data_IF_535354561892
#
_entry.id   IF_535354561892
#
_cell.length_a   1.000
_cell.length_b   1.000
_cell.length_c   1.000
_cell.angle_alpha   90.00
_cell.angle_beta   90.00
_cell.angle_gamma   90.00
#
_symmetry.space_group_name_H-M   'P 1'
#
loop_
_entity.id
_entity.type
_entity.pdbx_description
1 polymer ?
#
# COMPACT_ATOMS: atom_id res chain seq x y z
N UNK A 1 6.19 -50.38 49.16
CA UNK A 1 7.15 -50.83 50.76
C UNK A 1 7.78 -49.11 50.78
N UNK A 2 7.35 -48.43 52.22
CA UNK A 2 7.67 -47.58 53.19
C UNK A 2 8.49 -46.29 52.76
N UNK A 3 7.03 -45.18 52.29
CA UNK A 3 7.76 -44.46 54.13
C UNK A 3 8.64 -44.02 53.85
N UNK A 4 9.01 -42.07 54.32
CA UNK A 4 8.45 -41.83 55.02
C UNK A 4 8.60 -40.04 54.99
N UNK A 5 7.07 -39.46 55.50
CA UNK A 5 6.97 -38.30 56.02
C UNK A 5 8.90 -37.59 56.95
N UNK A 6 8.80 -35.96 56.16
CA UNK A 6 8.97 -35.19 57.73
C UNK A 6 8.28 -34.18 57.97
N UNK A 7 7.85 -33.81 58.62
CA UNK A 7 6.97 -32.23 59.05
C UNK A 7 7.82 -31.25 59.22
N UNK A 8 7.25 -29.89 58.69
CA UNK A 8 7.01 -29.25 59.60
C UNK A 8 8.66 -28.06 60.74
N UNK A 9 8.74 -26.88 60.69
CA UNK A 9 8.71 -25.84 61.77
C UNK A 9 8.42 -24.43 61.31
N UNK A 10 7.49 -23.63 61.30
CA UNK A 10 7.07 -22.65 61.82
C UNK A 10 7.63 -22.20 62.75
N UNK A 11 8.62 -20.67 62.10
CA UNK A 11 8.98 -19.88 63.33
C UNK A 11 8.26 -18.39 62.52
N UNK A 12 7.23 -17.66 63.38
CA UNK A 12 6.91 -16.59 63.70
C UNK A 12 8.05 -15.57 63.91
N UNK A 13 8.12 -14.87 63.24
CA UNK A 13 8.91 -13.53 64.33
C UNK A 13 8.25 -12.14 63.92
N UNK A 14 8.16 -11.10 65.07
CA UNK A 14 7.43 -10.29 65.49
C UNK A 14 7.51 -9.11 64.50
N UNK A 15 6.40 -8.28 63.86
CA UNK A 15 6.87 -6.98 63.66
C UNK A 15 7.18 -5.78 64.57
N UNK A 16 8.15 -5.22 64.09
CA UNK A 16 8.34 -3.70 64.48
C UNK A 16 7.42 -2.72 63.87
N UNK A 17 6.68 -1.87 64.11
CA UNK A 17 6.36 -0.52 63.06
C UNK A 17 7.49 0.43 63.63
N UNK A 18 8.03 0.92 62.94
CA UNK A 18 8.98 2.04 63.23
C UNK A 18 7.93 3.50 62.29
N UNK A 19 8.06 4.62 62.94
CA UNK A 19 7.14 5.15 62.70
C UNK A 19 8.26 6.37 62.31
N UNK A 20 8.79 6.81 61.02
CA UNK A 20 9.47 7.86 60.53
C UNK A 20 8.29 9.09 59.96
N UNK A 21 8.77 10.01 61.42
CA UNK A 21 8.31 11.26 61.49
C UNK A 21 8.79 12.44 59.89
N UNK A 22 8.23 12.36 58.79
CA UNK A 22 8.86 13.33 58.01
C UNK A 22 8.63 15.22 58.49
N UNK A 23 9.53 15.88 58.41
CA UNK A 23 9.85 16.80 58.35
C UNK A 23 9.41 17.72 57.05
N UNK A 24 8.53 18.62 56.65
CA UNK A 24 8.45 19.21 55.56
C UNK A 24 8.98 20.49 55.93
N UNK A 25 10.28 20.38 55.05
CA UNK A 25 11.26 21.54 54.73
C UNK A 25 10.35 22.48 53.64
N UNK A 26 9.97 23.54 53.66
CA UNK A 26 9.61 24.22 52.66
C UNK A 26 10.41 25.11 52.10
N UNK A 27 10.86 24.79 50.65
CA UNK A 27 12.27 25.24 49.50
C UNK A 27 10.87 26.31 49.08
N UNK A 28 11.47 27.59 48.73
CA UNK A 28 11.04 29.08 47.83
C UNK A 28 11.50 28.28 46.73
N UNK A 29 9.81 28.01 45.88
CA UNK A 29 10.06 27.53 44.06
C UNK A 29 9.96 29.16 43.28
N UNK A 30 11.13 29.44 42.92
CA UNK A 30 11.92 30.48 42.16
C UNK A 30 11.35 30.25 40.76
N UNK A 31 10.01 30.81 40.48
CA UNK A 31 9.39 30.50 38.70
C UNK A 31 10.57 31.70 38.12
N UNK A 32 11.04 30.72 37.51
CA UNK A 32 12.05 30.87 36.09
C UNK A 32 10.95 31.31 35.05
N UNK A 33 10.25 31.88 34.81
CA UNK A 33 9.51 32.85 33.11
C UNK A 33 10.97 32.50 32.31
N UNK A 34 11.12 30.58 31.95
CA UNK A 34 11.76 30.40 30.45
C UNK A 34 10.66 30.72 29.75
N UNK A 35 10.83 31.80 28.63
CA UNK A 35 9.67 31.81 27.45
C UNK A 35 10.63 30.72 26.60
N UNK A 36 9.45 29.35 26.73
CA UNK A 36 9.59 28.73 25.40
C UNK A 36 9.11 29.48 24.02
N UNK A 37 10.14 29.78 22.99
CA UNK A 37 9.56 30.04 22.07
C UNK A 37 9.36 28.70 21.48
N UNK A 38 7.82 28.83 21.00
CA UNK A 38 7.14 27.36 21.08
C UNK A 38 7.61 27.39 19.37
N UNK A 39 8.64 26.10 18.93
CA UNK A 39 8.91 25.51 17.85
C UNK A 39 7.06 24.94 17.49
N UNK A 40 6.05 25.57 16.83
CA UNK A 40 5.41 24.82 16.25
C UNK A 40 5.49 24.37 15.08
N UNK A 41 6.70 23.26 15.52
CA UNK A 41 6.31 21.74 14.09
C UNK A 41 5.11 21.62 14.06
N UNK A 42 4.67 21.81 12.99
CA UNK A 42 3.01 21.26 13.17
C UNK A 42 3.43 19.97 12.85
N UNK A 43 2.61 19.34 13.95
CA UNK A 43 2.91 17.29 13.61
C UNK A 43 1.90 17.12 12.54
N UNK A 44 2.32 16.56 11.52
CA UNK A 44 1.02 16.33 10.62
C UNK A 44 0.02 15.03 11.24
N UNK A 45 -1.03 15.25 11.34
CA UNK A 45 -2.31 14.05 12.35
C UNK A 45 -1.84 12.64 11.39
N UNK A 46 -1.18 12.03 12.15
CA UNK A 46 -1.45 10.79 11.47
C UNK A 46 -2.41 9.75 12.20
N UNK A 47 -3.93 9.38 11.67
CA UNK A 47 -4.63 8.32 11.83
C UNK A 47 -3.57 6.89 12.01
N UNK A 48 -3.89 5.89 12.54
CA UNK A 48 -3.60 4.76 12.73
C UNK A 48 -4.46 3.88 13.14
N UNK A 49 -4.62 2.59 12.32
CA UNK A 49 -6.21 2.00 12.43
C UNK A 49 -5.15 0.79 11.72
N UNK A 50 -5.80 -0.50 12.31
CA UNK A 50 -5.74 -1.68 11.90
C UNK A 50 -4.72 -2.19 12.56
N UNK A 51 -4.76 -3.67 12.89
CA UNK A 51 -3.30 -4.46 13.57
C UNK A 51 -3.66 -5.59 12.92
N UNK A 52 -2.26 -6.65 13.63
CA UNK A 52 -2.53 -7.89 13.23
C UNK A 52 -3.37 -8.70 13.31
N UNK A 53 -4.22 -9.01 12.66
CA UNK A 53 -5.24 -10.83 13.01
C UNK A 53 -5.90 -10.75 11.88
N UNK A 54 -6.56 -11.58 12.12
CA UNK A 54 -7.76 -12.44 11.15
C UNK A 54 -9.42 -11.71 11.55
N UNK A 55 -9.39 -11.30 12.76
CA UNK A 55 -11.08 -10.79 12.92
C UNK A 55 -11.20 -9.54 12.06
N UNK A 56 -12.17 -9.08 11.52
CA UNK A 56 -12.66 -7.67 10.55
C UNK A 56 -11.82 -6.98 11.99
N UNK A 57 -11.40 -5.96 10.74
CA UNK A 57 -10.51 -4.29 10.87
C UNK A 57 -8.92 -5.24 11.55
N UNK A 58 -8.91 -6.02 11.66
CA UNK A 58 -7.27 -6.78 11.44
C UNK A 58 -6.87 -7.30 10.08
N UNK A 59 -5.25 -7.26 9.91
CA UNK A 59 -4.81 -7.25 8.86
C UNK A 59 -3.55 -8.64 8.82
N UNK A 60 -3.33 -9.23 8.12
CA UNK A 60 -2.43 -10.44 7.64
C UNK A 60 -1.53 -9.81 6.60
N UNK A 61 -0.50 -8.62 6.66
CA UNK A 61 -0.29 -7.86 5.70
C UNK A 61 -0.49 -7.69 4.09
N UNK A 62 -1.16 -6.32 4.63
CA UNK A 62 -2.27 -6.10 3.36
C UNK A 62 -1.19 -5.97 2.37
N UNK A 63 -1.96 -5.69 0.84
CA UNK A 63 -0.92 -5.70 -0.12
C UNK A 63 -1.81 -4.45 -1.39
N UNK A 64 -2.71 -5.00 -1.36
CA UNK A 64 -3.54 -3.34 -2.07
C UNK A 64 -4.59 -2.63 -1.36
N UNK A 65 -4.76 -1.87 -1.64
CA UNK A 65 -5.82 -0.80 -1.16
C UNK A 65 -6.25 0.17 -3.08
N UNK A 66 -7.54 0.14 -2.54
CA UNK A 66 -8.04 1.28 -3.69
C UNK A 66 -9.20 1.94 -3.13
N UNK A 67 -9.68 2.93 -3.32
CA UNK A 67 -11.04 3.54 -2.81
C UNK A 67 -12.18 3.99 -4.09
N UNK A 68 -13.27 3.87 -3.53
CA UNK A 68 -13.98 4.15 -4.52
C UNK A 68 -14.69 5.49 -4.38
N UNK A 69 -15.55 5.94 -5.14
CA UNK A 69 -16.15 7.50 -5.55
C UNK A 69 -17.02 7.66 -4.11
N UNK A 70 -17.13 6.69 -3.60
CA UNK A 70 -17.52 7.37 -2.04
C UNK A 70 -17.12 6.97 -0.86
N UNK A 71 -15.72 7.47 -1.06
CA UNK A 71 -14.49 7.14 -0.38
C UNK A 71 -14.59 6.01 0.36
N UNK A 72 -14.97 4.85 -0.08
CA UNK A 72 -14.77 3.64 0.63
C UNK A 72 -13.56 2.89 0.23
N UNK A 73 -12.77 2.74 1.33
CA UNK A 73 -11.74 1.86 0.95
C UNK A 73 -11.74 0.25 0.83
N UNK A 74 -11.34 -0.17 -0.10
CA UNK A 74 -11.11 -1.96 -0.36
C UNK A 74 -9.81 -2.17 -0.46
N UNK A 75 -9.67 -3.20 1.09
CA UNK A 75 -8.04 -3.79 1.28
C UNK A 75 -8.13 -5.52 1.47
N UNK A 76 -7.09 -5.96 0.72
CA UNK A 76 -6.90 -7.25 0.76
C UNK A 76 -5.38 -7.64 1.22
N UNK A 77 -5.74 -8.39 1.97
CA UNK A 77 -4.66 -9.04 2.85
C UNK A 77 -3.86 -10.21 2.55
N UNK A 78 -3.11 -11.08 2.84
CA UNK A 78 -2.72 -12.07 2.22
C UNK A 78 -3.26 -13.34 2.53
N UNK A 79 -4.59 -13.63 3.20
CA UNK A 79 -5.71 -14.27 3.56
C UNK A 79 -6.71 -14.38 2.35
N UNK A 80 -6.39 -13.72 1.46
CA UNK A 80 -7.13 -13.25 0.43
C UNK A 80 -8.64 -12.74 0.82
N UNK A 81 -8.46 -11.90 1.53
CA UNK A 81 -9.56 -11.39 2.56
C UNK A 81 -9.87 -9.80 1.76
N UNK A 82 -11.20 -9.72 1.18
CA UNK A 82 -11.46 -8.18 1.00
C UNK A 82 -12.05 -7.50 1.87
N UNK A 83 -11.64 -6.85 2.92
CA UNK A 83 -12.29 -5.74 3.89
C UNK A 83 -12.62 -4.22 3.28
N UNK A 84 -13.77 -3.78 3.56
CA UNK A 84 -14.49 -2.31 3.32
C UNK A 84 -14.43 -1.97 4.04
N UNK A 85 -13.66 -0.48 4.60
CA UNK A 85 -14.00 0.03 5.46
C UNK A 85 -14.37 1.70 4.81
N UNK A 86 -15.07 2.74 5.51
CA UNK A 86 -15.10 3.90 5.22
C UNK A 86 -13.61 4.54 5.22
N UNK A 87 -13.68 6.28 5.02
CA UNK A 87 -12.46 6.91 4.98
C UNK A 87 -11.82 7.27 6.53
N UNK A 88 -12.84 6.68 7.24
CA UNK A 88 -12.19 7.38 9.16
C UNK A 88 -11.67 5.36 9.40
N UNK A 89 -11.45 4.79 8.76
CA UNK A 89 -11.28 2.97 8.91
C UNK A 89 -12.39 2.43 10.21
N UNK A 90 -13.42 2.51 9.56
CA UNK A 90 -14.42 1.94 10.03
C UNK A 90 -14.95 0.67 9.44
N UNK A 91 -15.01 -0.48 10.01
CA UNK A 91 -15.37 -1.45 8.80
C UNK A 91 -16.75 -1.66 8.86
N UNK A 92 -16.82 -2.05 7.50
CA UNK A 92 -18.33 -2.35 6.95
C UNK A 92 -18.67 -3.42 6.63
N UNK A 93 -17.74 -4.63 5.84
CA UNK A 93 -18.12 -5.50 5.26
C UNK A 93 -16.93 -5.92 5.16
N UNK A 94 -16.83 -7.83 4.61
CA UNK A 94 -15.77 -8.39 4.13
C UNK A 94 -16.35 -9.81 3.16
N UNK A 95 -15.25 -9.79 2.18
CA UNK A 95 -15.38 -11.35 1.57
C UNK A 95 -14.06 -11.93 1.03
N UNK A 96 -14.17 -13.08 0.75
CA UNK A 96 -12.96 -13.94 -0.05
C UNK A 96 -12.57 -13.97 -1.37
N UNK A 97 -11.99 -14.37 -1.89
CA UNK A 97 -11.79 -14.47 -3.49
C UNK A 97 -12.25 -16.21 -3.01
N UNK A 98 -12.52 -16.63 -4.22
CA UNK A 98 -13.08 -18.23 -4.62
C UNK A 98 -11.99 -19.44 -3.89
N UNK A 99 -11.04 -18.91 -4.29
CA UNK A 99 -9.60 -20.02 -4.20
C UNK A 99 -9.00 -19.14 -3.47
N UNK A 100 -8.73 -19.44 -2.07
CA UNK A 100 -7.78 -19.05 -1.19
C UNK A 100 -6.47 -19.51 -0.66
N UNK A 101 -6.87 -21.05 -1.63
CA UNK A 101 -5.75 -21.89 -0.43
C UNK A 101 -3.96 -21.14 -0.78
N UNK A 102 -4.08 -20.54 -2.34
CA UNK A 102 -2.94 -20.33 -2.84
C UNK A 102 -2.86 -18.87 -2.88
N UNK A 103 -4.01 -18.51 -3.46
CA UNK A 103 -4.43 -16.85 -3.59
C UNK A 103 -4.10 -16.23 -2.77
N UNK A 104 -3.11 -14.90 -3.25
CA UNK A 104 -2.42 -13.92 -2.34
C UNK A 104 -2.62 -12.73 -3.24
N UNK A 105 -4.33 -12.48 -3.43
CA UNK A 105 -4.57 -11.28 -4.39
C UNK A 105 -3.53 -9.60 -4.08
N UNK A 106 -2.95 -9.03 -5.12
CA UNK A 106 -1.78 -7.71 -4.90
C UNK A 106 -2.02 -6.92 -5.51
N UNK A 107 -3.60 -6.93 -6.50
CA UNK A 107 -3.41 -5.63 -7.01
C UNK A 107 -5.00 -5.40 -6.81
N UNK A 108 -5.67 -4.11 -6.65
CA UNK A 108 -7.38 -3.80 -6.64
C UNK A 108 -7.09 -2.49 -7.12
N UNK A 109 -8.35 -2.01 -8.57
CA UNK A 109 -9.06 -0.90 -8.38
C UNK A 109 -9.83 -0.88 -8.52
N UNK A 110 -10.94 0.31 -9.30
CA UNK A 110 -12.27 0.32 -9.62
C UNK A 110 -12.57 0.81 -11.09
N UNK A 111 -13.05 -0.25 -11.61
CA UNK A 111 -13.41 0.03 -13.04
C UNK A 111 -14.04 1.32 -13.18
N UNK A 112 -14.57 2.06 -14.16
CA UNK A 112 -15.19 3.39 -14.71
C UNK A 112 -16.84 2.97 -14.35
N UNK A 113 -16.96 1.44 -14.16
CA UNK A 113 -18.90 1.30 -14.34
C UNK A 113 -18.81 0.47 -12.86
N UNK A 114 -17.51 1.28 -11.65
CA UNK A 114 -17.94 1.23 -10.31
C UNK A 114 -17.39 -0.49 -9.40
N UNK A 115 -17.22 -1.27 -10.70
CA UNK A 115 -17.02 -2.91 -10.19
C UNK A 115 -15.36 -2.70 -9.34
N UNK A 116 -15.26 -3.37 -8.64
CA UNK A 116 -14.33 -3.70 -7.68
C UNK A 116 -13.34 -4.92 -8.97
N UNK A 117 -12.10 -4.40 -9.51
CA UNK A 117 -11.30 -5.23 -9.97
C UNK A 117 -9.97 -6.04 -9.07
N UNK A 118 -9.77 -7.06 -9.15
CA UNK A 118 -9.21 -8.18 -7.97
C UNK A 118 -7.96 -8.79 -8.83
N UNK A 119 -6.65 -8.61 -8.60
CA UNK A 119 -5.52 -9.23 -9.25
C UNK A 119 -5.67 -10.63 -8.42
N UNK A 120 -6.22 -11.81 -9.10
CA UNK A 120 -5.86 -12.65 -8.34
C UNK A 120 -4.83 -13.61 -8.61
N UNK A 121 -3.52 -13.13 -8.32
CA UNK A 121 -2.36 -13.23 -8.57
C UNK A 121 -1.74 -14.76 -8.49
N UNK A 122 -2.27 -15.57 -8.01
CA UNK A 122 -1.62 -16.89 -8.21
C UNK A 122 -2.63 -17.96 -8.80
N UNK A 123 -3.76 -17.01 -9.42
CA UNK A 123 -4.83 -17.84 -9.97
C UNK A 123 -5.00 -17.49 -11.58
N UNK A 124 -3.57 -16.57 -11.56
CA UNK A 124 -3.93 -16.54 -13.06
C UNK A 124 -4.73 -15.43 -13.67
N UNK A 125 -5.46 -14.41 -13.17
CA UNK A 125 -6.96 -13.81 -13.40
C UNK A 125 -6.94 -12.40 -12.49
N UNK A 126 -7.93 -11.73 -13.57
CA UNK A 126 -8.59 -10.46 -12.70
C UNK A 126 -10.09 -10.82 -12.80
N UNK A 127 -10.45 -10.92 -10.92
CA UNK A 127 -12.00 -10.86 -10.72
C UNK A 127 -12.26 -9.61 -10.53
N UNK A 128 -14.08 -9.73 -10.93
CA UNK A 128 -14.74 -8.15 -10.27
C UNK A 128 -15.79 -8.48 -9.89
N UNK A 129 -16.24 -7.63 -8.36
CA UNK A 129 -17.29 -7.91 -7.75
C UNK A 129 -18.00 -6.80 -7.92
N UNK A 130 -18.76 -6.51 -7.24
CA UNK A 130 -20.10 -5.72 -6.72
C UNK A 130 -19.38 -4.91 -5.82
N UNK A 131 -19.57 -3.77 -5.73
CA UNK A 131 -19.05 -2.90 -4.04
C UNK A 131 -19.79 -4.02 -2.73
N UNK A 132 -20.50 -4.10 -3.22
CA UNK A 132 -21.21 -5.12 -1.93
C UNK A 132 -20.84 -6.47 -1.75
N UNK A 133 -19.93 -7.03 -2.99
CA UNK A 133 -18.75 -7.95 -2.87
C UNK A 133 -19.29 -9.10 -3.61
N UNK A 134 -20.54 -9.18 -4.42
CA UNK A 134 -21.04 -10.03 -5.09
C UNK A 134 -19.91 -10.46 -6.31
N UNK A 135 -19.66 -11.39 -6.45
CA UNK A 135 -18.45 -11.55 -7.61
C UNK A 135 -19.73 -11.52 -9.20
N UNK A 136 -18.93 -11.19 -10.31
CA UNK A 136 -19.27 -11.17 -11.67
C UNK A 136 -18.61 -11.73 -12.27
N UNK A 137 -18.96 -13.26 -12.38
CA UNK A 137 -17.74 -14.32 -13.09
C UNK A 137 -17.55 -13.95 -14.96
N UNK A 138 -19.03 -13.50 -15.53
CA UNK A 138 -18.32 -13.17 -17.02
C UNK A 138 -18.11 -12.26 -17.46
N UNK A 139 -17.11 -11.18 -16.24
CA UNK A 139 -16.08 -10.25 -16.36
C UNK A 139 -14.50 -10.66 -16.26
N UNK A 140 -14.77 -11.76 -15.88
CA UNK A 140 -13.11 -12.18 -14.99
C UNK A 140 -12.44 -12.35 -16.61
N UNK A 141 -11.12 -11.86 -16.49
CA UNK A 141 -9.82 -11.80 -17.65
C UNK A 141 -8.96 -13.06 -17.03
N UNK A 142 -8.62 -13.47 -17.85
CA UNK A 142 -7.74 -14.91 -17.46
C UNK A 142 -8.45 -15.91 -17.17
N UNK A 143 -7.17 -16.73 -16.16
CA UNK A 143 -7.72 -17.57 -15.47
C UNK A 143 -6.97 -19.34 -15.76
N UNK A 144 -5.88 -18.76 -16.90
CA UNK A 144 -4.80 -20.03 -17.78
C UNK A 144 -3.35 -19.46 -17.23
N UNK A 145 -2.60 -20.03 -16.91
CA UNK A 145 -1.67 -19.81 -16.55
C UNK A 145 -0.80 -20.46 -18.24
N UNK A 146 -0.11 -19.10 -18.37
CA UNK A 146 0.62 -19.65 -19.75
C UNK A 146 1.54 -18.29 -20.40
N UNK A 147 1.91 -17.84 -21.70
CA UNK A 147 2.37 -16.93 -22.57
C UNK A 147 1.29 -16.60 -23.49
N UNK A 148 0.29 -17.29 -24.00
CA UNK A 148 -0.68 -16.64 -24.92
C UNK A 148 -1.31 -16.05 -24.76
N UNK A 149 -2.26 -15.95 -25.61
CA UNK A 149 -3.13 -14.28 -25.17
C UNK A 149 -4.18 -14.38 -24.30
N UNK A 150 -4.15 -13.44 -23.18
CA UNK A 150 -5.28 -13.93 -22.19
C UNK A 150 -4.50 -14.98 -21.10
N UNK A 151 -3.72 -15.49 -21.67
CA UNK A 151 -2.79 -16.53 -20.20
C UNK A 151 -1.88 -15.60 -19.57
N UNK A 152 -1.71 -15.88 -18.02
CA UNK A 152 -0.82 -14.93 -17.64
C UNK A 152 -0.42 -15.96 -16.71
N UNK A 153 1.15 -14.62 -16.32
CA UNK A 153 2.10 -15.53 -14.90
C UNK A 153 1.60 -14.95 -13.73
N UNK A 154 1.90 -14.23 -12.80
CA UNK A 154 1.61 -13.57 -11.65
C UNK A 154 1.29 -12.18 -12.52
N UNK A 155 -0.22 -11.89 -11.76
CA UNK A 155 -1.19 -10.82 -12.09
C UNK A 155 -0.66 -9.82 -10.97
N UNK A 156 -0.04 -8.79 -11.55
CA UNK A 156 0.09 -7.44 -10.42
C UNK A 156 -0.96 -6.46 -10.34
N UNK A 157 -1.68 -5.80 -11.14
CA UNK A 157 -2.42 -4.56 -11.23
C UNK A 157 -3.10 -4.35 -12.50
N UNK A 158 -4.26 -3.95 -12.45
CA UNK A 158 -5.41 -3.60 -13.74
C UNK A 158 -5.79 -2.34 -13.59
N UNK A 159 -5.51 -1.50 -14.92
CA UNK A 159 -6.36 -0.35 -14.78
C UNK A 159 -7.02 0.15 -16.30
N UNK A 160 -7.85 0.74 -16.45
CA UNK A 160 -8.05 1.02 -17.73
C UNK A 160 -8.10 2.71 -18.22
N UNK A 161 -7.89 2.41 -19.70
CA UNK A 161 -7.81 3.45 -20.45
C UNK A 161 -9.39 4.49 -20.65
N UNK A 162 -9.18 6.16 -20.97
CA UNK A 162 -10.63 6.50 -21.43
C UNK A 162 -11.51 5.62 -22.04
N UNK A 163 -11.24 4.89 -23.23
CA UNK A 163 -11.78 4.44 -23.88
C UNK A 163 -12.79 3.18 -22.63
N UNK A 164 -12.18 2.62 -21.82
CA UNK A 164 -12.72 1.35 -21.00
C UNK A 164 -11.89 -0.25 -21.49
N UNK A 165 -10.66 0.21 -22.31
CA UNK A 165 -9.81 -0.80 -22.23
C UNK A 165 -9.36 -0.97 -21.17
N UNK A 166 -8.88 -2.68 -20.78
CA UNK A 166 -7.95 -2.94 -19.55
C UNK A 166 -6.43 -3.42 -20.05
N UNK A 167 -5.58 -2.72 -19.21
CA UNK A 167 -4.14 -2.93 -19.10
C UNK A 167 -3.94 -3.77 -17.68
N UNK A 168 -3.20 -4.90 -18.40
CA UNK A 168 -3.04 -6.02 -16.76
C UNK A 168 -1.30 -6.22 -16.95
N UNK A 169 -0.80 -5.78 -15.65
CA UNK A 169 0.56 -6.26 -15.39
C UNK A 169 0.68 -7.71 -14.74
N UNK A 170 1.86 -8.10 -15.33
CA UNK A 170 2.04 -9.29 -14.86
C UNK A 170 3.81 -9.76 -14.88
N UNK A 171 4.00 -10.38 -13.41
CA UNK A 171 5.63 -11.21 -13.81
C UNK A 171 5.71 -12.70 -13.76
N UNK A 172 6.76 -13.15 -12.96
CA UNK A 172 7.43 -14.46 -13.02
C UNK A 172 8.31 -15.18 -14.34
N UNK A 173 7.39 -15.75 -15.08
CA UNK A 173 8.22 -15.89 -16.56
C UNK A 173 8.28 -15.03 -17.50
N UNK A 174 6.82 -14.20 -17.40
CA UNK A 174 7.07 -13.26 -18.25
C UNK A 174 6.59 -12.13 -17.68
N UNK A 175 8.13 -11.39 -17.71
CA UNK A 175 7.95 -9.34 -17.82
C UNK A 175 7.11 -8.44 -18.44
N UNK A 176 5.56 -8.45 -18.45
CA UNK A 176 4.56 -7.96 -19.62
C UNK A 176 3.74 -7.20 -19.22
N UNK A 177 3.13 -6.38 -20.15
CA UNK A 177 1.38 -5.65 -19.69
C UNK A 177 0.54 -6.81 -21.03
N UNK A 178 -0.61 -6.81 -20.75
CA UNK A 178 -1.35 -7.05 -21.44
C UNK A 178 -2.83 -6.01 -21.74
N UNK A 179 -2.91 -5.83 -22.86
CA UNK A 179 -4.32 -4.77 -23.50
C UNK A 179 -5.41 -5.90 -23.58
N UNK A 180 -6.58 -5.61 -22.75
CA UNK A 180 -8.19 -6.19 -23.11
C UNK A 180 -8.73 -5.11 -23.39
N UNK A 181 -9.94 -5.58 -24.55
CA UNK A 181 -10.70 -4.69 -24.55
C UNK A 181 -11.95 -4.58 -23.78
N UNK A 182 -12.92 -3.50 -23.51
CA UNK A 182 -14.11 -3.51 -22.78
C UNK A 182 -14.61 -4.49 -22.49
N UNK A 183 -15.12 -5.13 -23.57
CA UNK A 183 -15.78 -6.64 -23.08
C UNK A 183 -14.88 -7.75 -22.81
N UNK A 184 -13.42 -7.62 -22.27
CA UNK A 184 -12.32 -8.39 -21.80
C UNK A 184 -11.86 -9.33 -22.98
N UNK A 185 -11.99 -9.03 -23.85
CA UNK A 185 -11.53 -9.50 -24.92
C UNK A 185 -9.65 -9.59 -25.60
N UNK A 186 -8.60 -10.24 -25.57
CA UNK A 186 -7.43 -9.85 -26.22
C UNK A 186 -7.06 -9.16 -27.33
N UNK A 187 -6.48 -7.77 -26.94
CA UNK A 187 -5.94 -6.94 -28.23
C UNK A 187 -4.70 -7.38 -28.18
N UNK A 188 -3.66 -6.83 -27.50
CA UNK A 188 -2.13 -6.95 -27.99
C UNK A 188 -1.21 -6.92 -26.52
N UNK A 189 -0.34 -6.97 -26.50
CA UNK A 189 1.27 -7.27 -25.15
C UNK A 189 2.23 -6.55 -25.84
N UNK A 190 2.81 -6.09 -24.95
CA UNK A 190 4.41 -6.08 -24.78
C UNK A 190 4.86 -6.11 -23.54
N UNK A 191 6.21 -5.53 -23.69
CA UNK A 191 7.17 -5.99 -22.65
C UNK A 191 7.83 -7.54 -22.49
N UNK A 192 9.18 -7.08 -21.86
CA UNK A 192 9.79 -8.94 -22.03
C UNK A 192 10.44 -8.22 -20.43
N UNK A 193 11.25 -9.86 -20.06
CA UNK A 193 12.07 -9.67 -19.17
C UNK A 193 13.67 -8.87 -19.65
N UNK A 194 13.75 -7.71 -18.81
CA UNK A 194 14.93 -7.08 -19.36
C UNK A 194 14.95 -5.51 -18.44
N UNK A 195 16.24 -4.70 -18.72
CA UNK A 195 16.53 -3.37 -18.42
C UNK A 195 15.86 -2.45 -19.18
N UNK A 196 16.19 -2.92 -20.63
CA UNK A 196 16.01 -1.47 -21.55
C UNK A 196 14.08 -0.84 -21.08
N UNK A 197 14.60 -0.10 -22.30
CA UNK A 197 12.87 0.76 -22.48
C UNK A 197 12.16 0.01 -22.81
N UNK A 198 10.55 -0.22 -22.24
CA UNK A 198 9.70 -0.93 -22.48
C UNK A 198 10.03 -2.62 -22.16
N UNK A 199 11.05 -3.22 -21.47
CA UNK A 199 11.61 -4.17 -21.16
C UNK A 199 11.33 -3.99 -19.42
N UNK A 200 10.90 -5.00 -18.40
CA UNK A 200 10.74 -5.05 -17.38
C UNK A 200 11.18 -6.06 -15.97
N UNK A 201 11.45 -5.67 -15.32
CA UNK A 201 11.65 -6.67 -13.97
C UNK A 201 10.80 -6.50 -13.14
N UNK A 202 9.53 -7.45 -12.77
CA UNK A 202 8.57 -7.54 -11.73
C UNK A 202 7.92 -6.05 -11.65
N UNK A 203 7.28 -6.19 -12.96
CA UNK A 203 5.97 -4.69 -12.91
C UNK A 203 5.02 -5.02 -11.86
N UNK A 204 4.45 -3.99 -11.13
CA UNK A 204 3.83 -4.04 -10.07
C UNK A 204 2.64 -3.04 -10.44
N UNK A 205 2.58 -1.89 -9.65
CA UNK A 205 1.83 -0.99 -9.95
C UNK A 205 1.42 -0.04 -11.24
N UNK A 206 -0.16 0.14 -11.75
CA UNK A 206 -0.37 0.87 -12.67
C UNK A 206 -1.15 1.87 -12.21
N UNK A 207 -0.20 2.86 -13.22
CA UNK A 207 -1.95 4.01 -12.80
C UNK A 207 -2.51 4.57 -14.56
N UNK A 208 -3.04 4.89 -14.90
CA UNK A 208 -3.11 5.62 -15.95
C UNK A 208 -3.87 6.78 -15.90
N UNK A 209 -3.17 8.09 -16.58
CA UNK A 209 -3.59 9.51 -16.42
C UNK A 209 -4.53 10.16 -17.45
N UNK A 210 -5.10 11.45 -17.06
CA UNK A 210 -5.89 11.89 -17.99
C UNK A 210 -5.82 12.09 -19.59
N UNK A 211 -4.36 11.83 -20.19
CA UNK A 211 -3.89 11.92 -21.22
C UNK A 211 -3.76 10.04 -22.16
N UNK A 212 -4.25 9.01 -21.35
CA UNK A 212 -3.97 7.98 -21.70
C UNK A 212 -2.63 7.66 -21.80
N UNK A 213 -2.19 8.00 -20.70
CA UNK A 213 -0.52 7.53 -20.70
C UNK A 213 -0.49 6.58 -19.38
N UNK A 214 -0.13 5.39 -19.57
CA UNK A 214 0.19 4.29 -18.80
C UNK A 214 1.29 4.46 -18.03
N UNK A 215 1.72 5.06 -16.80
CA UNK A 215 2.64 4.42 -15.82
C UNK A 215 2.78 2.98 -15.28
N UNK A 216 3.88 2.64 -15.24
CA UNK A 216 4.44 1.28 -14.78
C UNK A 216 5.14 1.37 -13.17
N UNK A 217 5.09 0.66 -12.48
CA UNK A 217 6.13 0.84 -11.15
C UNK A 217 7.02 -0.44 -11.82
N UNK A 218 7.95 -0.43 -12.43
CA UNK A 218 9.53 -1.08 -12.79
C UNK A 218 9.67 -1.42 -11.60
N UNK A 219 9.57 -2.30 -10.84
CA UNK A 219 9.72 -2.30 -9.17
C UNK A 219 11.55 -2.93 -8.87
N UNK A 220 11.68 -3.94 -9.69
CA UNK A 220 13.47 -4.53 -9.32
C UNK A 220 14.33 -3.86 -10.57
N UNK A 221 13.63 -2.77 -11.26
CA UNK A 221 14.51 -2.21 -12.03
C UNK A 221 14.52 -0.57 -11.55
N UNK A 222 13.88 -0.58 -9.90
CA UNK A 222 13.87 0.67 -9.53
C UNK A 222 13.65 2.05 -10.61
N UNK A 223 12.30 1.77 -11.69
CA UNK A 223 12.33 3.09 -12.04
C UNK A 223 10.55 3.08 -11.91
N UNK A 224 9.88 4.13 -12.84
CA UNK A 224 8.37 4.31 -13.64
C UNK A 224 8.99 4.27 -14.93
N UNK A 225 8.06 3.76 -16.12
CA UNK A 225 8.75 3.88 -17.26
C UNK A 225 6.62 4.59 -17.59
N UNK A 226 6.78 5.23 -18.63
CA UNK A 226 5.45 5.79 -18.98
C UNK A 226 5.36 5.55 -20.41
N UNK A 227 4.41 5.20 -21.03
CA UNK A 227 3.98 4.73 -22.41
C UNK A 227 2.58 5.43 -22.57
N UNK A 228 2.43 5.90 -23.89
CA UNK A 228 1.62 6.52 -24.16
C UNK A 228 0.32 5.34 -25.06
N UNK A 229 -0.57 4.78 -24.34
CA UNK A 229 -1.43 4.17 -25.32
C UNK A 229 -3.21 4.16 -25.83
N UNK A 230 -2.59 5.83 -26.16
CA UNK A 230 -4.00 5.94 -26.70
C UNK A 230 -4.30 5.91 -27.84
N UNK A 231 -3.46 5.66 -28.77
CA UNK A 231 -3.21 4.92 -30.39
C UNK A 231 -3.16 3.36 -30.18
N UNK A 232 -2.58 2.71 -31.60
CA UNK A 232 -3.31 1.27 -31.47
C UNK A 232 -2.10 0.48 -30.91
N UNK A 233 -0.92 0.81 -30.92
CA UNK A 233 0.61 0.44 -29.88
C UNK A 233 1.09 1.40 -29.23
N UNK A 234 1.27 0.41 -28.35
CA UNK A 234 2.08 1.52 -27.04
C UNK A 234 3.28 2.47 -27.25
N UNK A 235 3.62 3.24 -26.98
CA UNK A 235 5.04 3.77 -27.04
C UNK A 235 5.67 4.63 -26.24
N UNK A 236 6.57 3.88 -25.94
CA UNK A 236 7.51 4.70 -24.82
C UNK A 236 7.61 6.27 -24.71
N UNK A 237 7.49 6.71 -23.75
CA UNK A 237 7.32 8.16 -23.60
C UNK A 237 9.17 8.77 -22.89
N UNK A 238 8.60 7.76 -22.08
CA UNK A 238 10.30 8.16 -20.76
C UNK A 238 10.07 7.22 -19.50
N UNK A 239 11.10 7.03 -18.81
CA UNK A 239 11.85 6.52 -17.69
C UNK A 239 11.80 7.23 -16.56
N UNK A 240 11.45 7.48 -15.91
CA UNK A 240 11.76 8.20 -13.89
C UNK A 240 11.99 7.58 -13.12
N UNK A 241 13.27 7.92 -12.30
CA UNK A 241 14.32 7.53 -11.19
C UNK A 241 14.75 6.76 -11.39
N UNK A 242 15.56 6.35 -10.49
CA UNK A 242 17.32 5.35 -10.51
C UNK A 242 17.10 5.16 -9.17
N UNK A 243 17.71 3.24 -8.94
CA UNK A 243 18.10 1.96 -7.73
C UNK A 243 19.15 3.46 -6.85
N UNK A 244 18.20 4.13 -5.58
CA UNK A 244 18.90 4.55 -4.04
C UNK A 244 17.56 5.17 -3.42
N UNK A 245 18.26 5.57 -2.73
CA UNK A 245 17.31 6.39 -1.62
C UNK A 245 17.56 7.98 -1.19
N UNK A 246 18.12 8.49 -1.81
CA UNK A 246 18.21 10.17 -2.52
C UNK A 246 16.57 10.45 -2.74
N UNK A 247 16.59 11.47 -2.37
CA UNK A 247 15.32 12.12 -3.27
C UNK A 247 15.10 12.10 -4.60
N UNK A 248 14.23 11.55 -5.30
CA UNK A 248 14.30 11.64 -6.97
C UNK A 248 14.79 9.92 -7.14
N UNK A 249 15.18 9.45 -6.10
CA UNK A 249 15.80 7.53 -6.15
C UNK A 249 14.67 6.76 -5.72
N UNK A 250 14.48 5.94 -6.41
CA UNK A 250 13.55 4.84 -5.87
C UNK A 250 13.95 3.70 -5.38
N UNK A 251 13.31 2.51 -4.32
CA UNK A 251 14.01 1.46 -3.81
C UNK A 251 12.60 0.51 -4.40
N UNK A 252 12.38 -0.47 -5.25
CA UNK A 252 11.53 -1.02 -4.80
C UNK A 252 10.36 -0.47 -5.24
N UNK A 253 10.05 0.88 -6.43
CA UNK A 253 8.66 1.20 -6.45
C UNK A 253 7.52 -0.16 -6.76
N UNK A 254 6.37 -0.22 -5.56
CA UNK A 254 5.10 -1.06 -5.80
C UNK A 254 4.01 -0.23 -6.45
N UNK A 255 3.71 0.91 -5.97
CA UNK A 255 2.47 1.28 -6.59
C UNK A 255 3.04 2.59 -7.03
N UNK A 256 2.20 3.59 -7.99
CA UNK A 256 2.04 4.43 -8.60
C UNK A 256 1.16 5.38 -8.58
N UNK A 257 0.89 6.37 -8.26
CA UNK A 257 -0.45 7.30 -8.58
C UNK A 257 -0.07 8.86 -9.15
N UNK A 258 -0.90 9.21 -10.37
CA UNK A 258 -1.06 10.30 -11.23
C UNK A 258 -2.00 11.46 -10.70
N UNK A 259 -1.83 12.42 -10.39
CA UNK A 259 -2.48 13.06 -9.71
C UNK A 259 -2.74 14.65 -11.41
N UNK A 260 -3.63 14.99 -11.12
CA UNK A 260 -3.95 16.33 -12.49
C UNK A 260 -3.00 17.04 -12.23
N UNK A 261 -2.54 17.71 -10.89
CA UNK A 261 -1.64 18.72 -10.57
C UNK A 261 -0.40 18.72 -10.66
N UNK A 262 0.11 17.47 -11.47
CA UNK A 262 1.15 17.40 -11.64
C UNK A 262 1.99 16.48 -11.20
N UNK A 263 1.91 16.16 -9.69
CA UNK A 263 2.93 15.15 -8.92
C UNK A 263 2.44 13.40 -9.39
N UNK A 264 3.28 13.16 -9.26
CA UNK A 264 3.42 11.66 -9.26
C UNK A 264 3.60 11.09 -7.63
N UNK A 265 2.77 10.20 -7.10
CA UNK A 265 2.58 9.84 -5.99
C UNK A 265 2.98 7.93 -5.69
N UNK A 266 4.73 7.73 -5.28
CA UNK A 266 5.16 6.34 -5.67
C UNK A 266 5.35 6.08 -4.31
N UNK A 267 5.15 4.45 -4.11
CA UNK A 267 5.28 3.81 -2.81
C UNK A 267 6.15 3.10 -2.74
N UNK A 268 7.54 3.17 -1.71
CA UNK A 268 9.21 2.52 -2.09
C UNK A 268 8.79 1.48 -1.03
N UNK A 269 8.72 0.06 -1.51
CA UNK A 269 8.78 -0.60 -0.33
C UNK A 269 10.31 -1.22 0.47
N UNK A 270 11.00 -0.76 -0.74
CA UNK A 270 12.15 -0.89 -0.35
C UNK A 270 13.20 0.49 0.45
N UNK A 271 12.71 1.65 0.28
CA UNK A 271 12.94 2.97 1.24
C UNK A 271 12.25 3.19 2.43
N UNK A 272 10.87 2.26 2.54
CA UNK A 272 9.76 2.34 3.87
C UNK A 272 9.26 4.04 4.06
N UNK A 273 9.10 4.48 2.23
CA UNK A 273 8.67 5.51 2.49
C UNK A 273 7.70 6.03 1.20
N UNK A 274 6.54 6.82 1.55
CA UNK A 274 6.26 7.39 0.13
C UNK A 274 6.87 8.47 -0.56
N UNK A 275 7.37 8.90 -1.46
CA UNK A 275 7.57 10.05 -2.59
C UNK A 275 6.91 10.62 -3.60
N UNK A 276 6.87 11.71 -3.76
CA UNK A 276 6.04 12.73 -4.78
C UNK A 276 7.07 13.13 -5.58
N UNK A 277 7.10 12.96 -6.86
CA UNK A 277 7.95 13.29 -7.60
C UNK A 277 7.23 13.80 -8.86
N UNK A 278 7.90 15.19 -9.23
CA UNK A 278 7.37 15.84 -10.72
C UNK A 278 7.20 15.09 -11.72
N UNK A 279 5.86 15.53 -12.51
CA UNK A 279 5.44 14.04 -13.57
C UNK A 279 6.27 14.47 -14.94
N UNK A 280 6.89 15.26 -15.15
CA UNK A 280 7.64 15.98 -16.17
C UNK A 280 9.21 15.16 -16.03
N UNK A 281 9.98 15.24 -15.04
CA UNK A 281 11.41 14.81 -14.97
C UNK A 281 11.42 14.16 -13.77
N UNK A 282 10.58 13.83 -13.32
CA UNK A 282 11.12 12.96 -11.91
C UNK A 282 11.84 13.65 -10.83
N UNK A 283 12.28 15.15 -10.91
CA UNK A 283 12.49 15.38 -9.42
C UNK A 283 11.58 15.57 -8.28
N UNK A 284 12.19 15.28 -7.06
CA UNK A 284 11.49 15.38 -6.13
C UNK A 284 10.56 16.47 -5.39
N UNK A 285 9.70 16.38 -4.99
CA UNK A 285 8.89 17.17 -4.73
C UNK A 285 8.68 17.07 -3.30
N UNK A 286 8.26 15.91 -2.36
CA UNK A 286 8.18 15.72 -1.06
C UNK A 286 8.34 14.19 -0.68
N UNK A 287 8.71 13.51 0.30
CA UNK A 287 8.20 12.27 0.85
C UNK A 287 7.49 12.35 2.25
N UNK A 288 7.09 11.40 2.56
CA UNK A 288 6.34 10.99 4.06
C UNK A 288 7.04 9.28 4.52
N UNK A 289 7.32 9.14 5.53
CA UNK A 289 7.76 7.87 5.67
C UNK A 289 9.23 7.87 6.72
N UNK A 290 9.41 6.76 6.40
CA UNK A 290 10.95 6.31 6.98
C UNK A 290 10.89 4.96 7.81
N UNK A 291 11.94 4.06 7.65
CA UNK A 291 11.55 2.84 8.62
C UNK A 291 11.16 2.69 9.71
N UNK A 292 10.20 2.22 10.30
CA UNK A 292 10.12 2.15 12.12
C UNK A 292 8.49 1.50 12.38
N UNK A 293 8.08 1.50 13.35
CA UNK A 293 6.61 1.26 14.08
C UNK A 293 5.97 2.41 14.76
N UNK A 294 6.49 3.33 14.72
CA UNK A 294 5.95 4.55 15.39
C UNK A 294 4.93 5.24 14.14
N UNK A 295 3.88 5.91 14.85
CA UNK A 295 2.81 6.89 13.95
C UNK A 295 3.91 7.76 13.08
N UNK A 296 4.10 7.48 11.42
CA UNK A 296 4.71 8.38 10.42
C UNK A 296 5.86 7.43 9.73
N UNK A 297 6.04 6.63 10.78
CA UNK A 297 6.89 5.03 9.99
C UNK A 297 6.49 4.33 9.78
N UNK A 298 7.00 3.44 8.94
CA UNK A 298 6.63 2.83 7.76
C UNK A 298 7.50 1.29 8.25
N UNK A 299 7.13 0.30 7.52
CA UNK A 299 7.72 -0.94 7.15
C UNK A 299 6.57 -1.52 6.00
N UNK A 300 7.86 -1.90 5.10
CA UNK A 300 7.48 -1.87 3.26
C UNK A 300 6.32 -1.88 3.45
N UNK A 301 5.91 -0.38 2.93
CA UNK A 301 4.60 0.25 2.34
C UNK A 301 4.73 -0.47 1.05
N UNK A 302 3.17 -1.16 0.62
CA UNK A 302 2.97 -1.71 -0.16
C UNK A 302 2.24 -1.12 -1.46
N UNK A 303 1.42 -0.12 -1.37
CA UNK A 303 0.22 -0.21 -2.09
C UNK A 303 -0.38 1.43 -1.21
N UNK A 304 -1.09 2.63 -1.94
CA UNK A 304 -1.81 3.65 -0.96
C UNK A 304 -2.68 3.64 -2.15
N UNK A 305 -3.58 4.29 -1.48
CA UNK A 305 -4.75 5.33 -1.80
C UNK A 305 -5.20 6.98 -1.30
N UNK A 306 -5.67 7.61 -1.96
CA UNK A 306 -5.48 9.33 -1.94
C UNK A 306 -7.66 9.38 -2.09
N UNK A 307 -8.09 9.68 -0.82
CA UNK A 307 -9.50 10.12 -0.71
C UNK A 307 -9.99 11.15 -1.50
N UNK A 308 -11.35 11.58 -1.48
CA UNK A 308 -11.45 12.85 -2.24
C UNK A 308 -11.20 14.24 -1.45
N UNK A 309 -10.83 13.87 -0.43
CA UNK A 309 -10.39 15.52 0.75
C UNK A 309 -8.50 15.59 0.28
N UNK A 310 -8.04 14.43 -0.31
CA UNK A 310 -6.79 14.57 -0.48
C UNK A 310 -5.92 13.66 -0.01
N UNK A 311 -6.51 13.36 1.24
CA UNK A 311 -5.82 12.33 2.69
C UNK A 311 -5.31 10.64 2.03
N UNK A 312 -3.77 10.87 2.49
CA UNK A 312 -3.57 9.39 1.93
C UNK A 312 -3.71 8.17 2.97
N UNK A 313 -4.07 6.97 2.35
CA UNK A 313 -3.99 5.98 3.11
C UNK A 313 -2.92 5.35 2.52
N UNK A 314 -1.66 4.66 3.06
CA UNK A 314 -0.80 3.98 3.40
C UNK A 314 -1.07 2.42 3.69
N UNK A 315 -0.73 1.67 3.00
CA UNK A 315 -0.86 0.52 4.08
C UNK A 315 1.24 -0.08 4.57
N UNK A 316 0.89 -0.17 5.36
CA UNK A 316 2.03 -0.59 6.73
C UNK A 316 2.12 -1.14 6.69
N UNK A 317 2.40 -2.38 5.81
CA UNK A 317 2.21 -3.80 5.38
C UNK A 317 2.57 -4.75 6.95
N UNK A 318 4.32 -4.67 6.59
CA UNK A 318 5.05 -5.45 7.84
C UNK A 318 4.58 -4.47 8.88
N UNK A 319 3.85 -3.61 9.37
CA UNK A 319 3.44 -3.41 10.28
C UNK A 319 1.59 -3.65 10.54
N UNK A 320 1.08 -4.28 9.60
CA UNK A 320 0.06 -5.09 9.37
C UNK A 320 -1.41 -3.65 9.92
N UNK A 321 -1.18 -2.77 9.50
CA UNK A 321 -2.18 -1.28 9.97
C UNK A 321 -1.98 -0.49 8.50
N UNK A 322 -2.85 0.30 8.49
CA UNK A 322 -2.94 1.20 7.78
C UNK A 322 -3.04 2.37 8.44
N UNK A 323 -2.22 3.52 7.65
CA UNK A 323 -2.02 5.27 8.45
C UNK A 323 -2.77 6.03 7.46
N UNK A 324 -3.37 7.14 7.53
CA UNK A 324 -3.91 8.23 7.07
C UNK A 324 -2.99 9.22 7.30
N UNK A 325 -2.74 10.49 6.43
CA UNK A 325 -1.60 11.53 6.28
C UNK A 325 -2.57 12.36 5.28
N UNK A 326 -2.16 13.63 5.67
CA UNK A 326 -2.33 14.37 4.72
C UNK A 326 -0.88 15.27 4.90
N UNK A 327 -0.82 15.46 3.00
CA UNK A 327 0.68 15.89 2.25
C UNK A 327 0.42 17.71 3.41
N UNK A 328 1.59 17.95 3.96
CA UNK A 328 1.78 19.32 4.35
C UNK A 328 2.63 20.42 3.21
N UNK A 329 1.67 21.02 3.02
CA UNK A 329 2.42 22.53 2.03
C UNK A 329 3.69 22.75 2.29
N UNK A 330 4.53 22.20 3.89
CA UNK A 330 5.80 23.32 3.90
C UNK A 330 6.87 22.57 3.12
N UNK A 331 6.48 21.65 2.93
CA UNK A 331 7.55 20.96 1.68
C UNK A 331 8.70 20.14 2.11
N UNK A 332 8.73 19.62 3.81
CA UNK A 332 9.49 19.32 4.21
C UNK A 332 9.67 17.64 4.22
N UNK A 333 10.49 17.29 3.54
CA UNK A 333 11.22 16.04 3.67
C UNK A 333 11.97 16.32 5.44
N UNK A 334 11.44 15.29 6.32
CA UNK A 334 11.77 15.17 7.39
C UNK A 334 12.74 14.06 7.56
N UNK A 335 13.50 14.42 8.01
CA UNK A 335 14.73 12.97 7.86
C UNK A 335 14.61 11.63 9.12
#
# INVERSE_FOLDING_TARGET
MKRSDQLLQTTRRPHWVTMIVCAAIALPITLLNGCHSGDTTSQVDVLVWGRRGLDDGRFLKPRAITIDDQDRLYIVDMTSRIQVFDRDGNFIRSWRTPKCKQGKPCGLSISHDGLLMVCDTHYFRVLFYTPEGEQVPDRTIGGTNGRGPGEFGFVTDVVQDSKGNYYVSEYGDYDRIQKFSPDGQYVYQWGQHGTEPGQFLRPQGLAMDDQDQLWVADASNHRIQVFDVSGDEPVFVKSLGSNGSSPGQLSYPYQVDVRKDGAVTVSEFGNHRLQQIDRKDGSPIRSWGGPGRQPGELHQPWAFAIDSTGSVHVLDSYNHRIQRFEWDDSGMVKP
#
